data_IF_887034574532
#
_entry.id   IF_887034574532
#
_cell.length_a   1.000
_cell.length_b   1.000
_cell.length_c   1.000
_cell.angle_alpha   90.00
_cell.angle_beta   90.00
_cell.angle_gamma   90.00
#
_symmetry.space_group_name_H-M   'P 1'
#
loop_
_entity.id
_entity.type
_entity.pdbx_description
1 polymer ?
#
# COMPACT_ATOMS: atom_id res chain seq x y z
N UNK A 1 3.54 9.28 18.03
CA UNK A 1 3.74 8.38 16.50
C UNK A 1 3.03 6.81 16.75
N UNK A 2 2.20 6.23 15.71
CA UNK A 2 1.94 5.27 15.94
C UNK A 2 2.41 4.00 14.96
N UNK A 3 2.54 2.52 15.18
CA UNK A 3 2.97 1.75 14.40
C UNK A 3 2.35 1.09 14.01
N UNK A 4 2.43 0.59 12.20
CA UNK A 4 1.44 -0.01 11.73
C UNK A 4 2.19 -1.36 11.03
N UNK A 5 1.26 -2.22 10.77
CA UNK A 5 1.99 -3.47 10.11
C UNK A 5 1.71 -3.12 8.56
N UNK A 6 3.16 -3.47 7.36
CA UNK A 6 2.62 -3.45 6.69
C UNK A 6 3.14 -5.04 6.20
N UNK A 7 1.80 -5.46 5.32
CA UNK A 7 2.15 -6.83 5.10
C UNK A 7 2.00 -7.05 2.94
N UNK A 8 3.49 -6.94 2.71
CA UNK A 8 3.72 -6.94 1.66
C UNK A 8 3.42 -8.07 0.75
N UNK A 9 2.86 -8.23 -0.19
CA UNK A 9 2.67 -9.08 -1.44
C UNK A 9 3.81 -8.90 -2.13
N UNK A 10 4.54 -10.00 -2.51
CA UNK A 10 5.43 -10.18 -3.72
C UNK A 10 5.49 -11.59 -4.48
N UNK A 11 5.07 -11.04 -5.79
CA UNK A 11 5.72 -12.42 -6.82
C UNK A 11 6.06 -13.66 -6.71
N UNK A 12 7.48 -13.10 -6.29
CA UNK A 12 8.49 -14.09 -5.98
C UNK A 12 8.36 -15.06 -5.01
N UNK A 13 7.80 -14.57 -3.53
CA UNK A 13 7.47 -15.47 -2.71
C UNK A 13 5.78 -16.04 -2.14
N UNK A 14 5.71 -17.33 -1.63
CA UNK A 14 4.28 -17.47 -1.48
C UNK A 14 4.10 -16.76 -0.71
N UNK A 15 4.55 -16.71 0.87
CA UNK A 15 3.95 -16.13 2.01
C UNK A 15 4.39 -14.66 2.19
N UNK A 16 3.84 -13.43 2.23
CA UNK A 16 3.65 -12.33 2.76
C UNK A 16 4.96 -11.79 3.67
N UNK A 17 5.18 -10.82 3.40
CA UNK A 17 6.45 -10.08 4.17
C UNK A 17 6.09 -9.45 5.04
N UNK A 18 6.15 -9.80 5.95
CA UNK A 18 5.54 -8.68 7.77
C UNK A 18 6.58 -7.52 7.92
N UNK A 19 6.29 -6.29 7.55
CA UNK A 19 7.17 -5.26 7.96
C UNK A 19 6.65 -4.21 8.75
N UNK A 20 7.19 -3.91 10.30
CA UNK A 20 6.86 -2.58 11.17
C UNK A 20 7.25 -1.54 10.40
N UNK A 21 6.18 -0.61 10.40
CA UNK A 21 6.78 0.87 10.44
C UNK A 21 5.97 2.14 11.42
N UNK A 22 7.21 2.93 11.48
CA UNK A 22 6.90 3.90 12.62
C UNK A 22 6.22 5.09 11.53
N UNK A 23 4.73 5.30 12.03
CA UNK A 23 4.54 6.60 11.15
C UNK A 23 3.78 7.68 12.50
N UNK A 24 3.19 8.58 11.62
CA UNK A 24 3.15 10.13 12.71
C UNK A 24 1.38 9.85 12.94
N UNK A 25 0.42 9.59 11.63
CA UNK A 25 -0.91 9.48 11.04
C UNK A 25 -0.79 8.42 10.14
N UNK A 26 -2.09 7.75 9.77
CA UNK A 26 -2.51 6.89 8.86
C UNK A 26 -2.17 7.27 6.86
N UNK A 27 -2.16 8.47 6.91
CA UNK A 27 -1.30 8.81 5.91
C UNK A 27 0.03 8.78 5.22
N UNK A 28 0.87 9.02 6.55
CA UNK A 28 1.92 9.16 6.61
C UNK A 28 2.19 7.55 6.24
N UNK A 29 1.54 6.46 6.86
CA UNK A 29 1.74 5.19 6.73
C UNK A 29 1.42 4.59 5.58
N UNK A 30 0.23 5.39 4.91
CA UNK A 30 -0.20 4.84 3.16
C UNK A 30 1.08 5.19 2.54
N UNK A 31 1.85 6.42 2.63
CA UNK A 31 2.64 7.14 1.83
C UNK A 31 4.36 6.09 2.00
N UNK A 32 4.55 5.43 3.32
CA UNK A 32 5.67 4.53 3.44
C UNK A 32 5.37 3.05 2.50
N UNK A 33 3.69 2.95 2.63
CA UNK A 33 3.28 1.68 2.33
C UNK A 33 3.66 1.57 0.55
N UNK A 34 3.27 2.76 0.26
CA UNK A 34 3.35 3.34 -1.31
C UNK A 34 4.88 3.37 -2.27
N UNK A 35 5.54 3.51 -1.12
CA UNK A 35 7.04 4.06 -1.63
C UNK A 35 7.50 2.32 -1.71
N UNK A 36 7.03 1.84 -0.63
CA UNK A 36 7.34 0.04 -0.69
C UNK A 36 6.97 -0.38 -1.54
N UNK A 37 5.90 -0.73 -2.08
CA UNK A 37 5.11 -0.74 -3.39
C UNK A 37 5.83 -1.40 -4.62
N UNK A 38 6.37 0.57 -4.79
CA UNK A 38 7.45 0.85 -5.87
C UNK A 38 9.02 0.51 -5.68
N UNK A 39 9.26 -0.01 -4.63
CA UNK A 39 10.32 -0.28 -4.11
C UNK A 39 11.11 -1.87 -5.15
N UNK A 40 9.99 -2.25 -5.78
CA UNK A 40 10.36 -3.53 -6.55
C UNK A 40 9.44 -3.62 -7.67
N UNK A 41 9.66 -4.08 -8.69
CA UNK A 41 8.49 -3.76 -9.71
C UNK A 41 7.55 -5.59 -9.27
N UNK A 42 8.65 -6.12 -8.66
CA UNK A 42 7.48 -7.76 -7.93
C UNK A 42 6.43 -7.78 -6.43
N UNK A 43 6.63 -6.61 -6.24
CA UNK A 43 5.63 -6.11 -5.26
C UNK A 43 4.28 -6.22 -5.66
N UNK A 44 3.19 -6.77 -5.50
CA UNK A 44 1.78 -6.76 -6.42
C UNK A 44 0.98 -5.96 -5.28
N UNK A 45 1.49 -6.01 -4.08
CA UNK A 45 0.42 -5.18 -3.02
C UNK A 45 1.36 -4.64 -1.84
N UNK A 46 0.47 -3.78 -1.38
CA UNK A 46 0.83 -3.67 -0.05
C UNK A 46 -0.38 -3.16 1.22
N UNK A 47 -0.38 -4.13 1.75
CA UNK A 47 -2.04 -4.12 3.06
C UNK A 47 -1.12 -2.85 4.48
N UNK A 48 -2.03 -2.29 4.53
CA UNK A 48 -1.43 -1.15 6.15
C UNK A 48 -2.35 -1.49 6.57
N UNK A 49 -1.82 -2.22 7.84
CA UNK A 49 -2.70 -2.86 8.87
C UNK A 49 -2.60 -1.74 10.51
N UNK A 50 -3.82 -1.51 11.26
CA UNK A 50 -2.84 -0.95 12.26
C UNK A 50 -3.57 -2.03 13.39
N UNK A 51 -2.25 -3.21 14.81
CA UNK A 51 -3.02 -3.98 14.98
C UNK A 51 -3.59 -5.39 13.77
N UNK A 52 -4.59 -5.81 14.62
CA UNK A 52 -5.41 -6.84 13.37
C UNK A 52 -5.96 -6.23 12.38
N UNK A 53 -6.52 -4.99 12.45
CA UNK A 53 -7.60 -4.07 11.22
C UNK A 53 -6.82 -3.51 10.47
N UNK A 54 -7.32 -4.19 9.27
CA UNK A 54 -6.90 -3.43 7.75
C UNK A 54 -7.28 -1.66 7.51
N UNK A 55 -6.25 -1.16 7.77
CA UNK A 55 -6.53 0.40 7.38
C UNK A 55 -6.66 0.71 5.80
N UNK A 56 -5.76 0.23 4.61
CA UNK A 56 -5.54 0.29 3.35
C UNK A 56 -5.25 -1.26 2.95
N UNK A 57 -5.44 -1.40 1.29
CA UNK A 57 -5.01 -1.81 0.46
C UNK A 57 -4.30 -1.24 -0.61
N UNK A 58 -3.01 -1.51 -1.14
CA UNK A 58 -2.12 -0.67 -1.67
C UNK A 58 -2.11 -1.85 -3.03
N UNK A 59 -2.61 -1.99 -4.51
CA UNK A 59 -2.48 -2.91 -4.86
C UNK A 59 -1.92 -2.21 -6.61
N UNK A 60 -0.67 -2.88 -6.58
CA UNK A 60 -0.31 -2.72 -8.38
C UNK A 60 -1.00 -3.40 -8.89
N UNK A 61 -1.98 -2.55 -9.86
CA UNK A 61 -2.97 -3.20 -10.91
C UNK A 61 -1.68 -2.93 -11.96
N UNK A 62 -1.93 -4.45 -12.69
CA UNK A 62 -0.81 -4.59 -13.82
C UNK A 62 -1.06 -3.50 -14.94
N UNK A 63 0.39 -3.65 -15.74
CA UNK A 63 0.42 -2.50 -16.55
C UNK A 63 -0.69 -2.44 -18.08
N UNK A 64 -1.27 -3.08 -18.02
CA UNK A 64 -2.85 -3.05 -18.85
C UNK A 64 -4.18 -2.88 -18.10
N UNK A 65 -4.28 -1.97 -17.06
CA UNK A 65 -5.23 -1.21 -16.59
C UNK A 65 -5.49 -0.18 -16.83
N UNK A 66 -6.19 0.46 -17.87
CA UNK A 66 -6.25 1.67 -18.70
C UNK A 66 -6.96 2.67 -17.42
N UNK A 67 -6.05 3.81 -17.39
CA UNK A 67 -6.16 4.80 -16.51
C UNK A 67 -8.05 5.42 -16.71
N UNK A 68 -8.58 4.50 -15.59
CA UNK A 68 -9.32 5.23 -15.00
C UNK A 68 -9.22 6.71 -14.50
N UNK A 69 -8.97 7.93 -14.95
CA UNK A 69 -9.55 9.01 -14.18
C UNK A 69 -10.53 8.62 -13.04
N UNK A 70 -9.95 8.87 -11.92
CA UNK A 70 -10.68 8.78 -10.59
C UNK A 70 -11.83 10.42 -10.67
N UNK A 71 -13.16 9.95 -11.17
CA UNK A 71 -13.96 11.12 -10.84
C UNK A 71 -13.86 11.81 -9.58
N UNK A 72 -13.83 13.17 -9.32
CA UNK A 72 -13.23 13.80 -8.27
C UNK A 72 -12.59 15.16 -8.07
N UNK A 73 -13.28 15.85 -9.21
CA UNK A 73 -12.63 17.28 -8.99
C UNK A 73 -13.87 17.92 -9.68
N UNK A 74 -14.35 18.69 -8.33
CA UNK A 74 -15.42 19.87 -8.48
C UNK A 74 -14.73 21.12 -9.50
N UNK A 75 -15.12 21.38 -10.14
CA UNK A 75 -15.26 22.48 -10.39
C UNK A 75 -16.61 23.69 -10.49
N UNK A 76 -16.46 24.64 -9.38
CA UNK A 76 -17.29 25.36 -9.30
C UNK A 76 -17.34 26.68 -10.89
#
# INVERSE_FOLDING_TARGET
MRTFNLVIQDARYLAPTHETATARDSSAARTLARRRLEASPHHLGVQVRDDDQLLFWLRRLGHNASAQPAAGYSAI
#
